data_IF_529899756642
#
_entry.id   IF_529899756642
#
_cell.length_a   1.000
_cell.length_b   1.000
_cell.length_c   1.000
_cell.angle_alpha   90.00
_cell.angle_beta   90.00
_cell.angle_gamma   90.00
#
_symmetry.space_group_name_H-M   'P 1'
#
loop_
_entity.id
_entity.type
_entity.pdbx_description
1 polymer ?
#
# COMPACT_ATOMS: atom_id res chain seq x y z
N UNK A 1 -7.80 -79.30 -24.78
CA UNK A 1 -7.21 -79.33 -23.55
C UNK A 1 -8.04 -78.07 -22.64
N UNK A 2 -9.01 -78.26 -21.94
CA UNK A 2 -9.67 -77.61 -21.00
C UNK A 2 -10.85 -78.99 -20.47
N UNK A 3 -10.68 -78.33 -18.58
CA UNK A 3 -11.83 -77.86 -18.60
C UNK A 3 -12.13 -77.07 -17.14
N UNK A 4 -12.86 -76.35 -17.36
CA UNK A 4 -14.05 -75.82 -16.02
C UNK A 4 -13.88 -75.59 -15.16
N UNK A 5 -14.81 -74.87 -14.26
CA UNK A 5 -15.38 -75.01 -12.63
C UNK A 5 -14.52 -75.01 -11.44
N UNK A 6 -15.04 -74.48 -10.49
CA UNK A 6 -15.89 -73.94 -10.00
C UNK A 6 -15.55 -73.65 -8.29
N UNK A 7 -16.52 -72.33 -7.39
CA UNK A 7 -17.06 -72.72 -6.63
C UNK A 7 -16.61 -71.80 -5.45
N UNK A 8 -17.89 -71.33 -4.39
CA UNK A 8 -18.03 -70.76 -3.25
C UNK A 8 -16.99 -70.11 -2.79
N UNK A 9 -17.25 -68.75 -1.88
CA UNK A 9 -18.78 -68.31 -0.88
C UNK A 9 -18.23 -68.71 0.00
N UNK A 10 -18.06 -67.40 0.91
CA UNK A 10 -18.33 -67.61 2.33
C UNK A 10 -18.87 -65.98 2.78
N UNK A 11 -19.55 -65.79 3.67
CA UNK A 11 -19.92 -64.64 4.02
C UNK A 11 -19.91 -64.30 5.23
N UNK A 12 -20.37 -63.19 5.81
CA UNK A 12 -20.08 -63.08 7.87
C UNK A 12 -19.12 -62.78 8.14
N UNK A 13 -18.83 -61.37 8.75
CA UNK A 13 -19.91 -60.76 9.67
C UNK A 13 -18.91 -58.75 9.90
N UNK A 14 -20.53 -57.93 9.69
CA UNK A 14 -19.71 -57.06 10.46
C UNK A 14 -20.25 -56.94 12.02
N UNK A 15 -20.65 -55.35 13.02
CA UNK A 15 -19.83 -54.14 12.58
C UNK A 15 -19.03 -54.20 13.78
N UNK A 16 -17.65 -53.13 13.55
CA UNK A 16 -17.19 -52.66 14.36
C UNK A 16 -16.98 -51.22 14.30
N UNK A 17 -17.94 -50.32 14.76
CA UNK A 17 -18.22 -48.97 14.95
C UNK A 17 -17.13 -48.44 16.33
N UNK A 18 -16.17 -47.76 15.77
CA UNK A 18 -15.50 -47.14 17.19
C UNK A 18 -15.32 -46.02 16.72
N UNK A 19 -16.04 -44.73 17.20
CA UNK A 19 -16.59 -43.51 17.23
C UNK A 19 -15.40 -43.32 18.50
N UNK A 20 -14.37 -42.47 18.06
CA UNK A 20 -13.94 -41.53 19.28
C UNK A 20 -13.64 -40.17 18.65
N UNK A 21 -12.93 -38.94 19.09
CA UNK A 21 -13.93 -38.35 19.81
C UNK A 21 -14.40 -37.28 18.85
N UNK A 22 -15.44 -36.11 18.70
CA UNK A 22 -16.01 -35.29 18.77
C UNK A 22 -15.92 -34.66 19.88
N UNK A 23 -14.75 -33.55 19.27
CA UNK A 23 -14.24 -32.23 20.23
C UNK A 23 -14.96 -31.44 19.86
N UNK A 24 -16.65 -31.30 20.64
CA UNK A 24 -17.29 -30.16 20.53
C UNK A 24 -16.62 -28.91 21.31
N UNK A 25 -16.03 -28.09 20.52
CA UNK A 25 -15.76 -26.79 21.21
C UNK A 25 -16.80 -25.89 21.25
N UNK A 26 -17.80 -26.43 22.09
CA UNK A 26 -19.01 -25.13 22.53
C UNK A 26 -19.11 -23.89 22.07
N UNK A 27 -19.37 -23.97 21.19
CA UNK A 27 -20.21 -22.45 20.77
C UNK A 27 -20.42 -21.41 22.34
N UNK A 28 -19.78 -20.51 22.47
CA UNK A 28 -19.96 -19.38 23.21
C UNK A 28 -20.58 -18.30 22.49
N UNK A 29 -22.09 -18.18 22.61
CA UNK A 29 -22.91 -16.66 22.18
C UNK A 29 -21.96 -15.82 23.20
N UNK A 30 -21.14 -14.84 22.91
CA UNK A 30 -21.11 -13.99 23.67
C UNK A 30 -21.74 -12.41 23.06
N UNK A 31 -22.64 -12.07 23.43
CA UNK A 31 -22.82 -11.10 22.77
C UNK A 31 -22.70 -9.51 23.76
N UNK A 32 -21.49 -9.16 23.10
CA UNK A 32 -21.09 -7.88 23.61
C UNK A 32 -20.54 -6.84 22.09
N UNK A 33 -20.84 -5.67 21.88
CA UNK A 33 -21.50 -4.60 22.54
C UNK A 33 -21.05 -3.44 22.16
N UNK A 34 -22.13 -3.06 21.35
CA UNK A 34 -22.12 -1.71 20.75
C UNK A 34 -21.29 -0.43 21.80
N UNK A 35 -20.20 0.16 21.82
CA UNK A 35 -19.95 1.04 21.98
C UNK A 35 -19.33 2.76 21.13
N UNK A 36 -20.05 3.20 20.81
CA UNK A 36 -20.45 4.27 20.40
C UNK A 36 -19.62 5.56 21.19
N UNK A 37 -18.48 5.94 20.70
CA UNK A 37 -18.35 7.69 21.32
C UNK A 37 -18.58 8.52 22.15
N UNK A 38 -17.85 8.70 22.86
CA UNK A 38 -17.46 10.50 23.73
C UNK A 38 -15.91 10.34 23.93
N UNK A 39 -15.84 11.41 23.07
CA UNK A 39 -15.04 12.62 23.24
C UNK A 39 -13.87 12.93 24.44
N UNK A 40 -12.91 13.19 24.98
CA UNK A 40 -12.32 14.14 25.37
C UNK A 40 -11.56 15.02 24.45
N UNK A 41 -12.26 16.24 23.64
CA UNK A 41 -11.11 17.45 23.32
C UNK A 41 -11.83 18.63 24.63
N UNK A 42 -10.99 19.54 24.66
CA UNK A 42 -10.92 20.04 25.59
C UNK A 42 -10.17 20.89 26.79
N UNK A 43 -8.94 21.51 26.65
CA UNK A 43 -8.05 22.31 27.43
C UNK A 43 -6.29 21.74 28.11
N UNK A 44 -5.53 21.95 27.82
CA UNK A 44 -5.10 23.49 27.36
C UNK A 44 -3.99 23.94 27.09
N UNK A 45 -3.44 24.78 26.33
CA UNK A 45 -2.15 25.62 26.54
C UNK A 45 -1.57 25.66 28.16
N UNK A 46 -0.28 25.23 28.03
CA UNK A 46 0.33 26.08 28.44
C UNK A 46 1.70 26.39 28.35
N UNK A 47 2.00 27.66 27.62
CA UNK A 47 2.99 28.46 27.46
C UNK A 47 3.17 28.61 28.75
N UNK A 48 5.41 28.59 28.87
CA UNK A 48 6.06 29.47 29.47
C UNK A 48 7.18 29.55 28.87
N UNK A 49 7.80 30.08 28.95
CA UNK A 49 8.09 32.01 28.84
C UNK A 49 8.80 32.04 29.84
N UNK A 50 10.15 32.23 29.26
CA UNK A 50 11.13 33.19 29.53
C UNK A 50 11.83 34.00 28.55
N UNK A 51 11.71 35.06 28.86
CA UNK A 51 12.36 36.22 27.88
C UNK A 51 12.96 36.96 28.90
N UNK A 52 13.73 37.63 28.53
CA UNK A 52 14.44 38.75 29.29
C UNK A 52 15.88 38.61 30.53
N UNK A 53 16.37 39.27 29.82
CA UNK A 53 18.41 40.02 30.88
C UNK A 53 19.17 39.55 30.61
N UNK A 54 20.19 39.65 30.35
CA UNK A 54 20.79 41.23 30.22
C UNK A 54 22.11 41.56 29.24
N UNK A 55 21.93 42.47 28.61
CA UNK A 55 23.06 43.38 27.90
C UNK A 55 24.13 43.35 28.83
N UNK A 56 25.68 43.44 27.75
CA UNK A 56 27.06 44.05 28.29
C UNK A 56 27.42 44.64 26.94
N UNK A 57 27.48 45.51 26.47
CA UNK A 57 28.63 46.15 25.78
C UNK A 57 30.13 46.04 26.37
N UNK A 58 31.30 45.56 25.47
CA UNK A 58 32.26 45.98 25.62
C UNK A 58 32.78 46.94 24.38
N UNK A 59 33.52 47.92 24.77
CA UNK A 59 33.71 49.44 23.60
C UNK A 59 35.09 49.61 23.93
N UNK A 60 35.35 49.38 22.47
CA UNK A 60 37.10 50.34 22.50
C UNK A 60 37.43 50.35 20.70
N UNK A 61 37.49 51.39 20.43
CA UNK A 61 38.32 52.17 20.11
C UNK A 61 38.97 52.63 19.11
N UNK A 62 38.71 53.17 18.05
CA UNK A 62 39.19 53.91 17.03
C UNK A 62 41.20 53.67 16.58
N UNK A 63 41.85 53.59 15.37
CA UNK A 63 42.53 55.36 15.07
C UNK A 63 42.71 54.21 13.29
N UNK A 64 43.02 55.23 12.55
CA UNK A 64 43.49 55.37 11.41
C UNK A 64 45.35 54.86 10.80
N UNK A 65 45.43 54.41 9.77
CA UNK A 65 46.28 54.79 9.11
C UNK A 65 46.86 53.70 7.69
N UNK A 66 47.23 54.45 6.92
CA UNK A 66 47.36 54.26 5.34
C UNK A 66 48.67 53.10 5.09
N UNK A 67 47.66 52.83 3.84
CA UNK A 67 49.28 51.78 3.13
C UNK A 67 50.58 51.54 2.33
N UNK A 68 51.14 51.25 1.49
CA UNK A 68 51.30 50.17 0.82
C UNK A 68 52.16 49.09 0.69
N UNK A 69 52.06 48.30 -0.88
CA UNK A 69 52.53 47.31 -1.25
C UNK A 69 53.27 45.99 -0.89
N UNK A 70 52.69 44.89 -1.68
CA UNK A 70 52.45 44.93 -3.22
C UNK A 70 52.46 43.65 -3.66
N UNK A 71 51.81 42.60 -4.41
CA UNK A 71 52.49 41.59 -4.98
C UNK A 71 51.00 41.10 -6.69
N UNK A 72 51.03 41.68 -7.71
CA UNK A 72 50.46 41.70 -8.49
C UNK A 72 50.12 40.11 -9.31
N UNK A 73 49.26 39.37 -9.22
CA UNK A 73 49.22 38.74 -10.91
C UNK A 73 47.46 38.43 -11.55
N UNK A 74 47.21 38.55 -12.49
CA UNK A 74 45.93 38.68 -13.12
C UNK A 74 45.01 37.64 -13.88
N UNK A 75 43.80 37.92 -13.81
CA UNK A 75 43.19 37.46 -14.61
C UNK A 75 42.31 36.07 -15.36
N UNK A 76 41.37 35.42 -15.86
CA UNK A 76 39.91 36.27 -15.94
C UNK A 76 38.70 35.41 -16.28
N UNK A 77 37.65 36.12 -16.37
CA UNK A 77 36.14 35.29 -16.85
C UNK A 77 36.21 34.09 -16.53
N UNK A 78 34.30 33.75 -16.01
CA UNK A 78 34.14 32.84 -15.96
C UNK A 78 32.48 33.02 -15.86
N UNK A 79 31.80 33.49 -16.26
CA UNK A 79 30.27 33.57 -16.40
C UNK A 79 29.26 32.50 -15.70
N UNK A 80 28.73 33.05 -14.75
CA UNK A 80 27.27 32.59 -13.86
C UNK A 80 26.73 31.33 -15.37
N UNK A 81 27.54 30.13 -15.17
CA UNK A 81 26.18 28.97 -15.94
C UNK A 81 25.12 29.24 -15.54
N UNK A 82 24.22 28.96 -16.82
CA UNK A 82 22.89 29.21 -16.51
C UNK A 82 22.56 27.09 -15.83
N UNK A 83 22.55 27.98 -14.86
CA UNK A 83 21.73 26.58 -13.48
C UNK A 83 20.52 25.76 -14.12
N UNK A 84 20.43 24.98 -14.91
CA UNK A 84 19.13 24.39 -15.76
C UNK A 84 18.81 23.58 -14.66
N UNK A 85 17.61 24.18 -14.58
CA UNK A 85 16.69 23.68 -13.46
C UNK A 85 16.08 22.59 -14.38
N UNK A 86 16.07 21.45 -13.92
CA UNK A 86 14.97 20.47 -14.03
C UNK A 86 13.87 20.91 -14.22
N UNK A 87 13.90 21.03 -15.50
CA UNK A 87 11.94 20.33 -15.96
C UNK A 87 11.34 19.95 -14.84
N UNK A 88 10.66 19.93 -14.19
CA UNK A 88 9.60 19.05 -13.48
C UNK A 88 8.70 18.78 -14.16
N UNK A 89 8.63 17.28 -14.96
CA UNK A 89 7.80 16.75 -15.64
C UNK A 89 6.09 17.19 -14.93
N UNK A 90 5.56 17.97 -15.32
CA UNK A 90 4.05 18.44 -15.21
C UNK A 90 3.30 17.09 -15.28
N UNK A 91 3.21 16.20 -14.65
CA UNK A 91 1.95 15.00 -14.37
C UNK A 91 1.09 16.23 -14.97
N UNK A 92 0.06 15.04 -16.07
CA UNK A 92 -1.46 16.03 -16.23
C UNK A 92 -2.36 15.96 -15.06
N UNK A 93 -2.82 17.39 -15.11
CA UNK A 93 -4.00 17.23 -14.17
C UNK A 93 -5.32 16.79 -14.63
N UNK A 94 -5.52 15.74 -13.14
CA UNK A 94 -6.77 14.70 -13.17
C UNK A 94 -8.13 15.73 -13.83
N UNK A 95 -8.67 14.77 -14.51
CA UNK A 95 -10.29 15.59 -14.89
C UNK A 95 -11.26 15.69 -13.47
N UNK A 96 -12.17 16.51 -13.55
CA UNK A 96 -12.93 16.24 -12.45
C UNK A 96 -13.70 15.37 -12.34
N UNK A 97 -14.62 14.78 -13.76
CA UNK A 97 -15.23 13.20 -13.66
C UNK A 97 -13.71 12.22 -12.85
N UNK A 98 -15.07 11.92 -11.62
CA UNK A 98 -13.83 10.52 -10.82
C UNK A 98 -13.58 9.36 -11.31
N UNK A 99 -14.91 8.78 -12.51
CA UNK A 99 -14.44 7.61 -13.58
C UNK A 99 -13.39 7.83 -14.51
N UNK A 100 -13.39 9.20 -14.81
CA UNK A 100 -11.96 9.40 -15.74
C UNK A 100 -11.04 9.69 -15.60
N UNK A 101 -10.71 10.37 -14.03
CA UNK A 101 -9.73 10.23 -13.33
C UNK A 101 -9.21 9.01 -12.88
N UNK A 102 -9.46 8.23 -12.50
CA UNK A 102 -9.61 6.82 -12.16
C UNK A 102 -8.55 5.89 -13.36
N UNK A 103 -9.20 6.33 -14.59
CA UNK A 103 -9.07 5.33 -15.89
C UNK A 103 -7.46 6.06 -16.11
N UNK A 104 -7.47 7.77 -16.32
CA UNK A 104 -6.39 8.23 -16.80
C UNK A 104 -5.33 7.92 -15.52
N UNK A 105 -5.49 7.92 -13.89
CA UNK A 105 -4.21 7.46 -13.19
C UNK A 105 -4.05 5.88 -13.14
N UNK A 106 -5.05 4.63 -14.10
CA UNK A 106 -4.71 3.66 -14.06
C UNK A 106 -3.64 3.75 -15.51
N UNK A 107 -3.85 4.48 -16.67
CA UNK A 107 -3.26 4.55 -18.07
C UNK A 107 -2.25 4.88 -17.90
N UNK A 108 -1.88 5.97 -17.19
CA UNK A 108 -0.62 6.02 -16.27
C UNK A 108 -0.03 5.32 -15.66
N UNK A 109 0.18 4.52 -15.06
CA UNK A 109 0.64 3.47 -13.98
C UNK A 109 0.54 2.13 -14.87
N UNK A 110 -0.24 1.66 -15.46
CA UNK A 110 0.01 0.54 -16.38
C UNK A 110 1.47 -0.25 -17.18
N UNK A 111 1.53 0.89 -17.44
CA UNK A 111 3.24 1.01 -18.65
C UNK A 111 4.31 0.32 -17.40
N UNK A 112 4.44 1.02 -16.25
CA UNK A 112 5.09 0.56 -15.05
C UNK A 112 4.65 -0.75 -14.42
N UNK A 113 3.33 -0.90 -14.16
CA UNK A 113 3.19 -2.16 -13.68
C UNK A 113 3.23 -3.55 -14.53
N UNK A 114 2.48 -3.30 -15.50
CA UNK A 114 3.51 -4.54 -16.35
C UNK A 114 4.46 -4.67 -16.51
N UNK A 115 5.57 -3.69 -16.90
CA UNK A 115 7.12 -4.36 -16.89
C UNK A 115 7.42 -4.80 -15.73
N UNK A 116 7.58 -3.71 -14.75
CA UNK A 116 8.16 -4.27 -13.48
C UNK A 116 7.71 -4.90 -12.21
N UNK A 117 6.36 -5.15 -12.14
CA UNK A 117 5.68 -6.37 -11.79
C UNK A 117 4.69 -7.25 -11.85
N UNK A 118 4.55 -7.48 -13.56
CA UNK A 118 4.14 -8.89 -13.98
C UNK A 118 4.71 -10.18 -13.61
N UNK A 119 4.67 -11.27 -13.05
CA UNK A 119 4.73 -12.16 -12.42
C UNK A 119 5.70 -12.39 -11.05
N UNK A 120 5.30 -10.88 -10.36
CA UNK A 120 5.87 -10.26 -8.89
C UNK A 120 4.64 -10.35 -7.61
N UNK A 121 4.77 -10.39 -6.91
CA UNK A 121 3.62 -10.09 -5.56
C UNK A 121 4.51 -8.91 -5.23
N UNK A 122 2.97 -8.53 -4.85
CA UNK A 122 2.91 -6.87 -4.28
C UNK A 122 2.15 -6.88 -3.19
N UNK A 123 2.25 -5.83 -2.09
CA UNK A 123 1.40 -5.66 -1.38
C UNK A 123 -0.16 -4.95 -1.93
N UNK A 124 -1.06 -5.42 -1.83
CA UNK A 124 -2.49 -5.10 -2.39
C UNK A 124 -3.35 -4.11 -0.93
N UNK A 125 -3.74 -3.20 -0.80
CA UNK A 125 -4.36 -2.25 0.19
C UNK A 125 -5.69 -2.39 -0.31
N UNK A 126 -5.75 -2.14 -1.54
CA UNK A 126 -7.59 -2.09 -1.27
C UNK A 126 -7.66 -2.80 -2.85
N UNK A 127 -9.31 -2.99 -2.57
CA UNK A 127 -9.68 -3.41 -3.78
C UNK A 127 -11.36 -2.85 -4.21
N UNK A 128 -11.40 -1.85 -4.94
CA UNK A 128 -13.33 -1.84 -4.53
C UNK A 128 -13.93 -1.70 -6.32
N UNK A 129 -14.68 -1.46 -6.57
CA UNK A 129 -16.07 -1.10 -7.36
C UNK A 129 -17.31 -0.38 -7.50
N UNK A 130 -17.22 0.27 -8.21
CA UNK A 130 -19.42 1.02 -7.84
C UNK A 130 -20.01 0.09 -7.68
N UNK A 131 -20.86 0.40 -7.03
CA UNK A 131 -21.67 -0.66 -6.26
C UNK A 131 -21.59 -1.66 -5.31
N UNK A 132 -19.82 -1.66 -4.44
CA UNK A 132 -19.78 -2.44 -3.76
C UNK A 132 -20.62 -2.00 -2.12
N UNK A 133 -21.25 -2.79 -1.64
CA UNK A 133 -21.60 -2.61 0.08
C UNK A 133 -20.44 -3.03 0.77
N UNK A 134 -19.74 -1.84 1.10
CA UNK A 134 -18.62 -2.36 2.46
C UNK A 134 -18.14 -0.95 3.01
N UNK A 135 -17.45 -1.53 4.67
CA UNK A 135 -17.09 -0.60 5.20
C UNK A 135 -18.25 0.47 5.88
N UNK A 136 -19.99 0.46 5.35
CA UNK A 136 -20.74 0.81 6.00
C UNK A 136 -21.19 1.91 4.49
N UNK A 137 -20.96 1.55 3.73
CA UNK A 137 -21.55 2.40 2.43
C UNK A 137 -21.30 2.04 1.11
N UNK A 138 -22.13 2.21 0.32
CA UNK A 138 -22.17 1.60 -1.07
C UNK A 138 -21.03 2.52 -1.54
N UNK A 139 -19.98 2.01 -2.53
CA UNK A 139 -18.71 2.75 -2.94
C UNK A 139 -18.92 3.21 -4.19
N UNK A 140 -18.84 4.49 -4.69
CA UNK A 140 -19.14 5.33 -5.79
C UNK A 140 -17.79 5.58 -6.19
N UNK A 141 -17.53 6.18 -7.47
CA UNK A 141 -16.18 6.54 -8.43
C UNK A 141 -15.55 7.44 -7.44
N UNK A 142 -16.57 8.38 -7.08
CA UNK A 142 -15.87 9.81 -6.19
C UNK A 142 -15.13 8.83 -5.08
N UNK A 143 -15.72 7.87 -4.45
CA UNK A 143 -15.34 7.18 -3.20
C UNK A 143 -13.96 6.47 -3.18
N UNK A 144 -14.15 6.07 -4.37
CA UNK A 144 -12.90 5.02 -4.81
C UNK A 144 -11.40 5.71 -4.83
N UNK A 145 -11.53 6.86 -6.19
CA UNK A 145 -10.77 8.02 -6.32
C UNK A 145 -10.51 8.41 -4.62
N UNK A 146 -10.47 8.63 -3.92
CA UNK A 146 -10.49 9.86 -2.73
C UNK A 146 -9.87 8.30 -1.57
N UNK A 147 -10.12 7.59 -1.77
CA UNK A 147 -8.91 6.13 -0.79
C UNK A 147 -8.14 6.03 -1.76
N UNK A 148 -7.88 5.87 -3.64
CA UNK A 148 -6.92 6.10 -3.93
C UNK A 148 -5.83 7.45 -3.82
N UNK A 149 -6.28 8.49 -3.66
CA UNK A 149 -5.53 9.72 -3.24
C UNK A 149 -4.91 9.47 -1.98
N UNK A 150 -5.92 9.15 -0.75
CA UNK A 150 -5.35 9.12 0.43
C UNK A 150 -4.12 8.03 0.54
N UNK A 151 -4.36 6.87 -0.35
CA UNK A 151 -3.36 5.56 0.00
C UNK A 151 -2.03 6.69 -0.92
N UNK A 152 -1.96 7.32 -2.05
CA UNK A 152 -0.88 7.65 -2.90
C UNK A 152 -0.14 8.87 -1.69
N UNK A 153 -1.00 9.77 -0.39
CA UNK A 153 -0.52 10.59 0.04
C UNK A 153 -0.07 9.81 0.92
N UNK A 154 -0.27 8.91 1.87
CA UNK A 154 0.45 8.23 2.49
C UNK A 154 1.52 7.17 2.08
N UNK A 155 1.23 6.16 1.20
CA UNK A 155 2.27 5.95 0.32
C UNK A 155 2.63 6.30 -0.99
N UNK A 156 3.56 7.17 -1.16
CA UNK A 156 3.97 7.74 -2.14
C UNK A 156 4.43 6.73 -3.75
N UNK A 157 4.33 5.36 -3.20
CA UNK A 157 4.59 4.28 -4.13
C UNK A 157 3.77 3.27 -5.01
N UNK A 158 2.52 3.90 -4.08
CA UNK A 158 1.41 3.13 -4.55
C UNK A 158 0.91 3.36 -5.90
N UNK A 159 0.22 1.86 -6.71
CA UNK A 159 -0.15 2.44 -8.32
C UNK A 159 -1.23 1.95 -7.80
N UNK A 160 -2.73 2.17 -9.37
CA UNK A 160 -3.66 1.59 -9.33
C UNK A 160 -3.57 0.57 -10.41
N UNK A 161 -4.66 -0.22 -10.15
CA UNK A 161 -4.54 -0.96 -11.18
C UNK A 161 -5.96 -1.61 -11.81
N UNK A 162 -6.57 -1.80 -13.34
CA UNK A 162 -7.76 -2.29 -13.44
C UNK A 162 -7.65 -3.43 -13.18
N UNK A 163 -8.54 -4.78 -12.52
CA UNK A 163 -8.45 -5.83 -12.44
C UNK A 163 -8.41 -6.68 -13.73
N UNK A 164 -9.40 -6.18 -14.24
CA UNK A 164 -9.82 -6.77 -15.76
C UNK A 164 -8.19 -6.92 -16.75
N UNK A 165 -7.50 -5.78 -16.40
CA UNK A 165 -6.03 -6.15 -16.92
C UNK A 165 -5.20 -7.20 -17.07
N UNK A 166 -5.20 -7.99 -15.77
CA UNK A 166 -4.55 -9.23 -15.09
C UNK A 166 -5.31 -10.38 -14.57
N UNK A 167 -5.14 -11.69 -15.28
CA UNK A 167 -5.69 -12.76 -14.70
C UNK A 167 -5.75 -13.21 -13.71
N UNK A 168 -4.71 -12.50 -12.74
CA UNK A 168 -3.96 -13.05 -11.46
C UNK A 168 -5.33 -12.60 -10.50
N UNK A 169 -6.69 -11.75 -11.23
CA UNK A 169 -7.41 -11.38 -10.50
C UNK A 169 -8.90 -12.48 -10.82
N UNK A 170 -9.83 -12.72 -9.70
CA UNK A 170 -10.67 -13.54 -10.29
C UNK A 170 -12.18 -12.62 -10.80
N UNK A 171 -12.09 -11.57 -10.74
CA UNK A 171 -13.56 -10.53 -11.42
C UNK A 171 -12.46 -9.52 -12.07
N UNK A 172 -13.23 -9.38 -12.86
CA UNK A 172 -12.45 -8.05 -13.91
C UNK A 172 -12.66 -6.60 -14.04
N UNK A 173 -13.89 -6.14 -12.95
CA UNK A 173 -14.27 -5.49 -12.27
C UNK A 173 -14.06 -4.00 -11.34
N UNK A 174 -12.82 -4.62 -10.96
CA UNK A 174 -12.46 -3.86 -9.73
C UNK A 174 -11.04 -2.48 -10.08
N UNK A 175 -11.30 -1.18 -9.46
CA UNK A 175 -9.62 -0.85 -9.15
C UNK A 175 -8.90 -1.29 -7.62
N UNK A 176 -7.87 -1.34 -8.30
CA UNK A 176 -7.10 -1.94 -7.00
C UNK A 176 -6.01 -1.25 -6.44
N UNK A 177 -5.53 -0.87 -5.53
CA UNK A 177 -4.74 -0.04 -5.01
C UNK A 177 -3.42 -0.86 -5.08
N UNK A 178 -2.26 -1.38 -5.43
CA UNK A 178 -1.12 -1.71 -4.73
C UNK A 178 -0.14 -0.59 -4.54
N UNK A 179 1.18 -1.38 -3.86
CA UNK A 179 1.89 -0.96 -3.74
C UNK A 179 3.20 -1.38 -4.65
N UNK A 180 3.56 -0.35 -5.65
CA UNK A 180 4.37 -0.32 -6.54
C UNK A 180 5.80 -0.85 -6.62
N UNK A 181 6.21 -1.94 -5.39
CA UNK A 181 7.58 -2.81 -5.10
C UNK A 181 7.01 -3.80 -5.34
N UNK A 182 7.77 -5.17 -6.38
CA UNK A 182 7.19 -6.31 -6.73
C UNK A 182 8.77 -7.29 -6.04
N UNK A 183 8.01 -8.17 -5.50
CA UNK A 183 8.84 -9.46 -4.18
C UNK A 183 8.65 -10.60 -5.25
N UNK A 184 9.88 -11.67 -5.34
CA UNK A 184 9.53 -12.76 -5.80
C UNK A 184 9.18 -13.92 -4.58
N UNK A 185 8.63 -13.37 -3.82
CA UNK A 185 7.81 -14.34 -2.05
C UNK A 185 6.78 -13.06 -1.92
N UNK A 186 5.72 -13.94 -1.46
CA UNK A 186 4.43 -13.25 -0.87
C UNK A 186 4.85 -13.12 0.56
N UNK A 187 5.75 -13.59 1.14
CA UNK A 187 5.90 -13.73 2.77
C UNK A 187 6.81 -12.03 2.70
N UNK A 188 7.53 -11.50 1.21
CA UNK A 188 8.39 -10.49 1.62
C UNK A 188 7.07 -8.97 1.27
N UNK A 189 6.01 -9.28 1.07
CA UNK A 189 5.06 -8.48 0.62
C UNK A 189 4.31 -8.59 1.96
N UNK A 190 4.06 -9.59 2.38
CA UNK A 190 3.23 -9.70 4.03
C UNK A 190 3.91 -8.92 4.94
N UNK A 191 5.66 -9.02 5.00
CA UNK A 191 6.47 -8.86 5.93
C UNK A 191 6.56 -6.92 5.71
N UNK A 192 6.02 -6.67 4.38
CA UNK A 192 5.81 -4.97 4.35
C UNK A 192 4.41 -4.19 4.81
N UNK A 193 3.61 -5.18 4.34
CA UNK A 193 2.07 -4.90 5.05
C UNK A 193 1.91 -4.67 6.92
N UNK A 194 3.05 -5.37 7.34
CA UNK A 194 3.43 -5.79 8.65
C UNK A 194 3.48 -4.73 9.22
N UNK A 195 4.88 -4.47 8.67
CA UNK A 195 5.70 -3.38 9.32
C UNK A 195 5.43 -1.90 8.95
N UNK A 196 4.62 -1.85 8.27
CA UNK A 196 3.46 -0.44 8.14
C UNK A 196 2.68 -0.73 9.32
N UNK A 197 2.36 -1.79 10.19
CA UNK A 197 1.01 -1.90 10.82
C UNK A 197 -0.05 -2.10 10.06
N UNK A 198 -0.39 -2.67 9.24
CA UNK A 198 -1.12 -2.87 8.40
C UNK A 198 -2.28 -4.46 8.51
N UNK A 199 -3.01 -4.34 8.97
CA UNK A 199 -3.45 -5.97 9.86
C UNK A 199 -4.01 -6.42 8.02
N UNK A 200 -4.75 -8.44 8.39
CA UNK A 200 -4.98 -9.21 7.87
C UNK A 200 -5.96 -8.53 6.77
N UNK A 201 -7.06 -7.33 7.21
CA UNK A 201 -8.09 -6.77 6.65
C UNK A 201 -8.05 -5.43 5.47
N UNK A 202 -6.21 -5.11 5.96
CA UNK A 202 -5.84 -3.67 5.07
C UNK A 202 -4.84 -4.02 4.10
N UNK A 203 -4.53 -5.01 4.38
CA UNK A 203 -3.29 -5.36 3.14
C UNK A 203 -2.99 -7.02 3.42
N UNK A 204 -3.03 -7.25 1.99
CA UNK A 204 -2.29 -8.76 1.57
C UNK A 204 -1.80 -8.69 0.63
N UNK A 205 -0.98 -10.46 0.16
CA UNK A 205 -0.09 -10.03 -0.71
C UNK A 205 -0.68 -10.78 -1.98
N UNK A 206 -0.54 -9.86 -2.80
CA UNK A 206 -1.11 -10.22 -4.46
C UNK A 206 0.23 -10.53 -5.50
N UNK A 207 0.20 -11.65 -6.37
CA UNK A 207 0.65 -11.81 -7.78
C UNK A 207 0.01 -11.24 -8.99
N UNK A 208 0.63 -10.25 -9.32
CA UNK A 208 -0.06 -9.83 -10.40
C UNK A 208 0.70 -10.35 -11.95
N UNK A 209 -0.22 -10.99 -12.74
CA UNK A 209 -0.16 -11.85 -13.57
C UNK A 209 -1.04 -11.24 -14.61
N UNK A 210 -0.41 -11.13 -16.27
CA UNK A 210 -0.94 -10.79 -17.04
C UNK A 210 -1.74 -12.24 -17.51
N UNK A 211 -1.48 -13.68 -17.14
CA UNK A 211 -1.68 -14.97 -18.06
C UNK A 211 -1.45 -15.47 -17.01
N UNK A 212 -1.99 -16.79 -17.29
CA UNK A 212 -2.02 -17.77 -16.02
C UNK A 212 -2.68 -18.07 -15.01
N UNK A 213 -3.70 -17.12 -14.96
CA UNK A 213 -5.33 -17.50 -14.16
C UNK A 213 -5.03 -17.15 -12.84
N UNK A 214 -6.01 -17.34 -11.66
CA UNK A 214 -6.12 -16.41 -10.63
C UNK A 214 -6.06 -17.20 -9.49
N UNK A 215 -6.04 -18.69 -9.40
CA UNK A 215 -5.60 -19.66 -8.26
C UNK A 215 -4.22 -19.28 -7.79
N UNK A 216 -3.85 -19.63 -6.72
CA UNK A 216 -3.04 -19.13 -6.07
C UNK A 216 -1.96 -18.46 -6.27
N UNK A 217 -2.65 -17.06 -6.47
CA UNK A 217 -2.10 -15.75 -6.66
C UNK A 217 -2.46 -14.38 -5.27
N UNK A 218 -3.24 -14.93 -4.47
CA UNK A 218 -3.21 -14.43 -3.08
C UNK A 218 -2.84 -14.80 -1.93
N UNK A 219 -1.80 -14.26 -0.97
CA UNK A 219 -2.10 -14.74 0.25
C UNK A 219 -1.69 -13.85 1.38
N UNK A 220 -3.07 -14.52 2.44
CA UNK A 220 -3.46 -13.61 3.47
C UNK A 220 -2.26 -13.83 4.52
N UNK A 221 -2.46 -12.44 5.49
CA UNK A 221 -1.60 -13.02 6.67
C UNK A 221 -2.08 -13.58 7.54
N UNK A 222 -1.36 -14.27 8.47
CA UNK A 222 -2.15 -15.26 9.20
C UNK A 222 -2.92 -14.46 10.74
#
# INVERSE_FOLDING_TARGET
>A
MGPHQQGAGFAAAGPGRSAAPTTDRRRRRGVIGLFVVLAIVVAGAIGWGAAMFFTQDDSGETTVASSPTGSASPSPSGGPSAETTPTAESSPELPDDPKEALDQIVDRDRPSVVKDLNGKWVPQLSSKRVGLEAEGKTWKEADILAEYEEFRNEYPRVQLVWSGDFSSFKEDDFWVTVVGIGYSDPEDALAWCSSNGLGPDHCYAKQLNTSGGYEGTTRLQD
#
